data_IF_392766638478
#
_entry.id   IF_392766638478
#
_cell.length_a   1.000
_cell.length_b   1.000
_cell.length_c   1.000
_cell.angle_alpha   90.00
_cell.angle_beta   90.00
_cell.angle_gamma   90.00
#
_symmetry.space_group_name_H-M   'P 1'
#
loop_
_entity.id
_entity.type
_entity.pdbx_description
1 polymer ?
#
# COMPACT_ATOMS: atom_id res chain seq x y z
N UNK A 1 -10.39 29.33 1.37
CA UNK A 1 -8.97 28.92 0.75
C UNK A 1 -9.77 28.16 -0.63
N UNK A 2 -9.32 28.33 -1.47
CA UNK A 2 -9.76 27.58 -2.96
C UNK A 2 -9.12 26.29 -2.96
N UNK A 3 -9.95 25.02 -2.58
CA UNK A 3 -9.34 23.90 -3.54
C UNK A 3 -8.46 23.43 -4.25
N UNK A 4 -7.75 22.38 -4.37
CA UNK A 4 -6.52 22.13 -5.63
C UNK A 4 -7.75 21.68 -6.15
N UNK A 5 -6.98 21.87 -7.65
CA UNK A 5 -7.83 21.30 -8.90
C UNK A 5 -6.69 20.63 -10.04
N UNK A 6 -6.81 19.49 -10.31
CA UNK A 6 -5.80 19.19 -11.51
C UNK A 6 -7.40 19.01 -13.02
N UNK A 7 -6.07 19.38 -13.88
CA UNK A 7 -6.96 18.67 -15.22
C UNK A 7 -7.59 17.57 -15.19
N UNK A 8 -8.43 16.97 -15.23
CA UNK A 8 -8.90 15.48 -15.50
C UNK A 8 -8.91 15.13 -16.84
N UNK A 9 -8.89 13.55 -16.63
CA UNK A 9 -8.57 12.68 -18.12
C UNK A 9 -9.43 11.27 -17.33
N UNK A 10 -9.64 10.21 -19.06
CA UNK A 10 -10.20 9.55 -18.38
C UNK A 10 -9.46 8.30 -17.35
N UNK A 11 -8.81 8.24 -17.50
CA UNK A 11 -8.09 7.69 -16.23
C UNK A 11 -8.37 8.00 -14.74
N UNK A 12 -8.73 8.91 -14.11
CA UNK A 12 -9.92 9.49 -12.86
C UNK A 12 -10.90 8.72 -13.24
N UNK A 13 -11.76 8.32 -14.16
CA UNK A 13 -13.27 7.75 -14.31
C UNK A 13 -12.57 6.42 -14.04
N UNK A 14 -11.40 5.65 -14.91
CA UNK A 14 -10.97 4.21 -14.58
C UNK A 14 -10.48 4.10 -12.77
N UNK A 15 -9.71 5.10 -12.48
CA UNK A 15 -9.87 5.01 -10.81
C UNK A 15 -10.43 5.06 -10.14
N UNK A 16 -11.85 5.17 -10.21
CA UNK A 16 -12.91 5.14 -9.91
C UNK A 16 -13.34 3.86 -8.89
N UNK A 17 -12.76 2.58 -9.54
CA UNK A 17 -12.80 1.57 -9.09
C UNK A 17 -12.11 0.80 -8.16
N UNK A 18 -11.01 1.33 -7.72
CA UNK A 18 -9.67 0.60 -7.36
C UNK A 18 -9.66 0.54 -6.22
N UNK A 19 -10.32 1.82 -5.20
CA UNK A 19 -10.86 1.26 -4.02
C UNK A 19 -11.32 0.42 -3.48
N UNK A 20 -12.69 0.22 -4.20
CA UNK A 20 -13.74 -1.26 -4.07
C UNK A 20 -12.80 -2.20 -4.26
N UNK A 21 -11.98 -2.63 -5.75
CA UNK A 21 -11.34 -3.53 -6.01
C UNK A 21 -10.41 -3.85 -4.94
N UNK A 22 -9.76 -3.22 -4.32
CA UNK A 22 -8.81 -3.34 -3.25
C UNK A 22 -9.51 -3.74 -1.76
N UNK A 23 -10.51 -3.24 -1.22
CA UNK A 23 -11.33 -3.58 -0.65
C UNK A 23 -11.66 -4.81 -0.36
N UNK A 24 -12.61 -5.45 -1.40
CA UNK A 24 -12.91 -6.34 -1.61
C UNK A 24 -11.90 -7.69 -1.60
N UNK A 25 -10.56 -7.45 -2.27
CA UNK A 25 -9.48 -8.61 -2.49
C UNK A 25 -9.10 -8.69 -0.95
N UNK A 26 -9.25 -7.82 0.33
CA UNK A 26 -9.01 -7.74 1.65
C UNK A 26 -10.03 -8.64 2.15
N UNK A 27 -11.54 -8.21 1.74
CA UNK A 27 -12.20 -8.87 2.90
C UNK A 27 -13.18 -10.05 2.60
N UNK A 28 -12.62 -10.06 1.11
CA UNK A 28 -13.83 -11.83 0.29
C UNK A 28 -12.82 -12.49 0.05
N UNK A 29 -11.34 -12.19 -0.17
CA UNK A 29 -10.08 -13.51 -0.01
C UNK A 29 -9.12 -13.57 0.93
N UNK A 30 -8.55 -11.91 1.52
CA UNK A 30 -7.45 -12.66 2.38
C UNK A 30 -7.94 -12.96 3.69
N UNK A 31 -8.94 -12.52 4.18
CA UNK A 31 -9.46 -13.08 5.50
C UNK A 31 -10.06 -14.07 5.88
N UNK A 32 -10.66 -14.71 4.43
CA UNK A 32 -11.14 -15.74 4.85
C UNK A 32 -9.96 -16.90 4.58
N UNK A 33 -9.09 -16.90 3.76
CA UNK A 33 -7.64 -17.47 3.88
C UNK A 33 -7.22 -17.66 4.93
N UNK A 34 -6.81 -16.45 5.38
CA UNK A 34 -6.18 -16.23 6.99
C UNK A 34 -7.12 -16.97 8.02
N UNK A 35 -7.99 -16.52 7.74
CA UNK A 35 -8.76 -17.14 8.74
C UNK A 35 -8.65 -19.36 8.74
N UNK A 36 -9.14 -19.27 7.64
CA UNK A 36 -8.96 -20.84 7.60
C UNK A 36 -7.86 -21.68 7.92
N UNK A 37 -6.83 -20.84 7.70
CA UNK A 37 -5.29 -21.20 8.09
C UNK A 37 -5.08 -21.17 9.67
N UNK A 38 -5.36 -20.40 10.34
CA UNK A 38 -5.79 -20.02 11.96
C UNK A 38 -6.57 -21.09 11.89
N UNK A 39 -7.56 -21.25 11.90
CA UNK A 39 -8.79 -22.58 12.53
C UNK A 39 -7.22 -23.94 12.45
N UNK A 40 -7.14 -24.08 11.12
CA UNK A 40 -6.36 -25.35 10.99
C UNK A 40 -5.05 -25.64 11.87
N UNK A 41 -4.63 -24.19 12.04
CA UNK A 41 -3.21 -24.22 13.38
C UNK A 41 -4.00 -24.72 14.79
N UNK A 42 -5.03 -24.21 14.89
CA UNK A 42 -5.65 -24.48 16.24
C UNK A 42 -6.01 -25.68 16.37
N UNK A 43 -6.83 -26.65 15.23
CA UNK A 43 -7.12 -27.82 15.21
C UNK A 43 -5.89 -29.04 15.61
N UNK A 44 -4.93 -28.30 14.95
CA UNK A 44 -3.74 -29.40 14.84
C UNK A 44 -2.90 -29.33 16.52
N UNK A 45 -3.00 -28.05 16.71
CA UNK A 45 -2.63 -27.72 18.16
C UNK A 45 -3.31 -28.12 19.57
N UNK A 46 -5.01 -28.97 19.12
CA UNK A 46 -5.18 -29.65 20.14
C UNK A 46 -5.73 -31.19 19.71
N UNK A 47 -5.13 -31.33 18.87
CA UNK A 47 -5.06 -32.77 18.09
C UNK A 47 -4.30 -33.95 18.82
N UNK A 48 -4.58 -34.81 19.52
CA UNK A 48 -3.38 -35.73 20.37
C UNK A 48 -2.89 -36.74 19.35
N UNK A 49 -2.91 -36.35 18.18
CA UNK A 49 -2.11 -37.24 17.15
C UNK A 49 -0.78 -37.52 17.16
N UNK A 50 0.07 -38.25 17.06
CA UNK A 50 1.82 -38.47 16.92
C UNK A 50 2.22 -37.72 15.61
N UNK A 51 2.94 -36.70 16.12
CA UNK A 51 3.49 -35.78 15.25
C UNK A 51 3.09 -34.64 14.68
N UNK A 52 2.21 -34.28 16.03
CA UNK A 52 1.22 -32.68 15.62
C UNK A 52 1.98 -31.43 15.73
N UNK A 53 3.05 -31.75 16.62
CA UNK A 53 4.14 -30.59 16.59
C UNK A 53 4.42 -30.00 15.63
N UNK A 54 5.06 -30.81 14.88
CA UNK A 54 5.72 -30.70 13.22
C UNK A 54 4.81 -30.24 12.68
N UNK A 55 3.81 -30.90 12.34
CA UNK A 55 2.61 -30.80 11.62
C UNK A 55 2.21 -29.15 11.89
N UNK A 56 1.94 -28.91 13.10
CA UNK A 56 1.94 -26.80 13.55
C UNK A 56 2.99 -26.23 13.03
N UNK A 57 3.87 -26.63 12.86
CA UNK A 57 4.93 -25.69 13.02
C UNK A 57 5.07 -25.56 11.10
N UNK A 58 4.97 -26.76 10.51
CA UNK A 58 4.83 -26.63 9.05
C UNK A 58 3.68 -25.89 8.90
N UNK A 59 2.43 -26.12 9.24
CA UNK A 59 1.26 -24.93 8.94
C UNK A 59 1.53 -23.51 9.62
N UNK A 60 2.55 -23.29 10.40
CA UNK A 60 2.95 -21.69 10.84
C UNK A 60 3.82 -20.74 9.75
N UNK A 61 4.49 -21.78 9.49
CA UNK A 61 5.48 -21.36 7.94
C UNK A 61 4.36 -21.53 6.68
N UNK A 62 3.66 -22.09 6.72
CA UNK A 62 2.79 -21.68 5.57
C UNK A 62 1.92 -20.65 5.68
N UNK A 63 1.26 -20.43 6.79
CA UNK A 63 0.66 -18.76 7.21
C UNK A 63 2.22 -17.75 7.24
N UNK A 64 2.95 -17.88 7.30
CA UNK A 64 3.84 -16.70 6.99
C UNK A 64 4.10 -16.40 5.97
N UNK A 65 4.56 -17.57 4.91
CA UNK A 65 4.84 -17.60 3.34
C UNK A 65 3.46 -17.44 2.78
N UNK A 66 2.21 -17.20 3.49
CA UNK A 66 0.93 -17.30 2.99
C UNK A 66 0.91 -15.56 3.09
N UNK A 67 1.29 -15.07 4.37
CA UNK A 67 0.84 -13.33 4.45
C UNK A 67 2.39 -12.89 3.80
N UNK A 68 3.52 -13.49 3.63
CA UNK A 68 4.12 -12.53 2.69
C UNK A 68 3.67 -12.23 0.98
N UNK A 69 3.21 -13.48 0.57
CA UNK A 69 2.21 -13.49 -0.45
C UNK A 69 1.32 -12.27 -0.75
N UNK A 70 0.66 -12.41 0.12
CA UNK A 70 -0.68 -11.67 0.17
C UNK A 70 0.03 -10.20 0.27
N UNK A 71 1.31 -9.75 0.94
CA UNK A 71 1.64 -8.12 1.15
C UNK A 71 2.57 -8.27 -0.42
N UNK A 72 3.00 -9.30 -1.04
CA UNK A 72 3.40 -8.84 -2.80
C UNK A 72 2.72 -8.94 -3.61
N UNK A 73 0.94 -9.56 -3.53
CA UNK A 73 0.36 -9.15 -4.36
C UNK A 73 -0.24 -7.58 -3.97
N UNK A 74 -0.45 -7.25 -2.51
CA UNK A 74 -1.34 -6.01 -2.43
C UNK A 74 -0.61 -4.83 -3.31
N UNK A 75 0.88 -4.70 -3.04
CA UNK A 75 2.12 -4.39 -3.43
C UNK A 75 1.89 -4.27 -5.47
N UNK A 76 1.65 -5.92 -5.93
CA UNK A 76 1.24 -5.76 -7.32
C UNK A 76 0.05 -4.76 -7.81
N UNK A 77 -0.95 -4.99 -7.30
CA UNK A 77 -1.91 -4.45 -7.18
C UNK A 77 -1.88 -3.11 -7.44
N UNK A 78 -1.65 -2.34 -6.64
CA UNK A 78 -1.28 -0.49 -6.28
C UNK A 78 -0.73 -0.38 -7.59
N UNK A 79 0.69 -1.02 -7.66
CA UNK A 79 1.89 -0.61 -8.60
C UNK A 79 1.07 -0.80 -9.94
N UNK A 80 0.56 -1.82 -10.49
CA UNK A 80 -0.35 -1.88 -11.17
C UNK A 80 -1.22 -0.54 -11.67
N UNK A 81 -2.06 -0.64 -10.62
CA UNK A 81 -3.11 0.60 -10.78
C UNK A 81 -2.69 1.78 -10.85
N UNK A 82 -1.38 1.86 -10.22
CA UNK A 82 -0.75 3.32 -10.56
C UNK A 82 -0.30 4.00 -11.79
N UNK A 83 0.36 2.88 -12.09
CA UNK A 83 1.20 2.86 -13.44
C UNK A 83 0.78 3.07 -14.36
N UNK A 84 -0.89 2.25 -14.96
CA UNK A 84 -2.01 2.33 -15.62
C UNK A 84 -2.72 4.00 -15.31
N UNK A 85 -2.94 4.65 -14.31
CA UNK A 85 -3.18 5.71 -13.57
C UNK A 85 -1.93 7.01 -14.53
N UNK A 86 -1.29 6.45 -14.20
CA UNK A 86 0.09 7.64 -15.04
C UNK A 86 -0.03 7.56 -16.14
N UNK A 87 0.04 6.76 -17.24
CA UNK A 87 0.22 6.21 -18.73
C UNK A 87 -1.14 6.44 -18.99
N UNK A 88 -2.49 6.77 -18.76
CA UNK A 88 -3.83 7.24 -18.70
C UNK A 88 -3.62 8.59 -19.14
N UNK A 89 -2.98 9.15 -17.86
CA UNK A 89 -2.80 10.69 -17.66
C UNK A 89 -1.69 11.23 -18.72
N UNK A 90 -0.38 10.58 -19.04
CA UNK A 90 0.25 10.54 -20.03
C UNK A 90 -0.36 11.04 -21.94
N UNK A 91 -1.25 10.20 -21.55
CA UNK A 91 -1.51 9.67 -23.04
C UNK A 91 -2.48 10.82 -23.21
N UNK A 92 -3.30 11.46 -22.22
CA UNK A 92 -4.75 12.42 -22.50
C UNK A 92 -3.89 13.80 -22.29
N UNK A 93 -2.77 14.20 -20.99
CA UNK A 93 -2.25 15.06 -20.67
C UNK A 93 -1.01 16.02 -21.66
N UNK A 94 -0.48 14.66 -22.23
CA UNK A 94 1.13 15.18 -22.69
C UNK A 94 1.05 14.42 -23.77
N UNK A 95 -0.11 13.98 -24.80
CA UNK A 95 0.40 13.23 -26.08
C UNK A 95 1.41 13.47 -26.71
N UNK A 96 2.28 14.18 -26.85
CA UNK A 96 3.49 14.76 -27.73
C UNK A 96 4.54 14.24 -27.56
N UNK A 97 4.24 13.38 -25.98
CA UNK A 97 5.84 13.24 -24.88
C UNK A 97 5.70 11.55 -24.77
N UNK A 98 7.08 11.21 -25.28
CA UNK A 98 6.90 9.95 -24.45
C UNK A 98 7.42 9.31 -23.20
N UNK A 99 6.17 9.95 -22.29
CA UNK A 99 6.14 10.29 -21.19
C UNK A 99 5.78 8.81 -20.68
N UNK A 100 4.52 8.39 -21.91
CA UNK A 100 3.90 7.03 -21.36
C UNK A 100 4.88 5.80 -20.96
N UNK A 101 5.94 5.78 -22.00
CA UNK A 101 6.77 4.81 -22.37
C UNK A 101 7.57 4.95 -21.40
N UNK A 102 8.23 5.50 -20.81
CA UNK A 102 8.57 5.94 -19.37
C UNK A 102 8.15 5.61 -18.18
N UNK A 103 6.70 5.37 -18.14
CA UNK A 103 6.13 4.77 -17.32
C UNK A 103 6.42 3.26 -17.01
N UNK A 104 6.43 2.59 -17.93
CA UNK A 104 6.49 0.97 -17.90
C UNK A 104 7.76 0.70 -17.13
N UNK A 105 9.10 1.80 -17.12
CA UNK A 105 10.18 1.05 -16.86
C UNK A 105 10.85 2.10 -15.89
N UNK A 106 9.92 2.99 -15.06
CA UNK A 106 10.28 3.85 -14.51
C UNK A 106 9.92 3.02 -12.81
N UNK A 107 11.37 3.35 -12.16
CA UNK A 107 11.69 3.11 -10.97
C UNK A 107 10.79 3.64 -9.84
N UNK A 108 10.34 3.49 -8.29
CA UNK A 108 9.60 4.65 -7.83
C UNK A 108 9.65 5.90 -7.55
N UNK A 109 10.61 6.39 -7.31
CA UNK A 109 10.70 7.75 -7.50
C UNK A 109 10.77 8.40 -8.91
N UNK A 110 10.92 8.05 -9.91
CA UNK A 110 10.41 8.06 -11.21
C UNK A 110 9.09 8.46 -11.51
N UNK A 111 8.18 7.28 -10.87
CA UNK A 111 6.94 7.38 -11.00
C UNK A 111 6.45 8.23 -10.00
N UNK A 112 6.99 8.87 -8.70
CA UNK A 112 6.29 10.12 -8.27
C UNK A 112 6.94 11.17 -8.82
N UNK A 113 8.12 11.17 -9.51
CA UNK A 113 8.19 12.55 -10.30
C UNK A 113 7.28 12.96 -11.32
N UNK A 114 7.01 11.56 -11.86
CA UNK A 114 6.22 11.51 -13.25
C UNK A 114 4.75 11.76 -12.90
N UNK A 115 4.21 11.66 -11.69
CA UNK A 115 2.69 11.52 -11.30
C UNK A 115 2.49 12.99 -10.66
N UNK A 116 3.82 13.65 -9.97
CA UNK A 116 3.72 15.44 -9.80
C UNK A 116 3.76 16.27 -11.65
N UNK A 117 4.69 15.51 -12.20
CA UNK A 117 4.79 16.11 -13.50
C UNK A 117 3.25 16.38 -14.22
N UNK A 118 2.27 15.25 -14.36
CA UNK A 118 1.19 14.99 -14.82
C UNK A 118 0.31 16.32 -14.14
N UNK A 119 -0.24 15.47 -12.59
CA UNK A 119 -0.99 16.08 -11.81
C UNK A 119 -1.07 17.22 -11.37
N UNK A 120 0.46 18.11 -10.70
CA UNK A 120 0.42 18.88 -10.27
C UNK A 120 0.33 19.02 -8.61
N UNK A 121 0.71 17.77 -8.02
CA UNK A 121 1.07 18.01 -6.73
C UNK A 121 1.61 16.09 -6.71
N UNK A 122 2.81 16.69 -5.29
CA UNK A 122 3.62 15.45 -4.97
C UNK A 122 2.40 14.30 -4.67
N UNK A 123 2.92 12.92 -5.00
CA UNK A 123 2.81 11.74 -4.36
C UNK A 123 3.10 11.92 -3.04
N UNK A 124 3.84 12.11 -2.88
CA UNK A 124 4.22 12.50 -1.04
C UNK A 124 3.35 13.90 -0.68
N UNK A 125 2.78 14.33 -1.00
CA UNK A 125 1.35 14.59 0.10
C UNK A 125 -0.03 14.10 0.13
N UNK A 126 0.21 13.19 -0.21
CA UNK A 126 -1.15 12.15 0.28
C UNK A 126 -0.72 11.92 1.61
N UNK A 127 -1.52 11.72 2.50
CA UNK A 127 -1.80 11.01 3.86
C UNK A 127 -1.53 9.54 3.72
N UNK A 128 -1.50 9.00 2.74
CA UNK A 128 -1.23 7.61 2.98
C UNK A 128 -0.26 7.49 1.71
N UNK A 129 0.62 8.11 1.57
CA UNK A 129 1.87 7.89 1.04
C UNK A 129 3.08 7.47 2.17
N UNK A 130 3.36 7.62 3.33
CA UNK A 130 4.35 6.80 3.79
C UNK A 130 3.69 5.26 4.16
N UNK A 131 2.79 4.82 4.35
CA UNK A 131 2.32 3.72 4.24
C UNK A 131 2.47 2.95 2.91
N UNK A 132 2.37 3.68 1.76
CA UNK A 132 2.72 2.90 0.21
C UNK A 132 3.96 2.84 0.05
N UNK A 133 4.83 3.92 0.45
CA UNK A 133 6.16 3.99 0.48
C UNK A 133 7.11 2.53 1.18
N UNK A 134 6.38 2.17 2.88
CA UNK A 134 7.12 1.43 3.14
C UNK A 134 6.52 -0.05 2.26
N UNK A 135 4.65 -0.09 1.60
CA UNK A 135 4.37 -1.12 0.76
C UNK A 135 5.23 -1.78 -0.18
N UNK A 136 5.77 -0.54 -1.00
CA UNK A 136 6.73 -0.64 -1.73
C UNK A 136 7.97 -0.98 -1.44
N UNK A 137 8.81 -0.89 -0.89
CA UNK A 137 9.65 -1.34 0.07
C UNK A 137 9.62 -2.92 0.41
N UNK A 138 8.32 -3.35 0.94
CA UNK A 138 8.20 -4.86 1.33
C UNK A 138 7.51 -5.42 -0.12
N UNK A 139 7.36 -5.20 -1.04
CA UNK A 139 7.09 -6.05 -2.11
C UNK A 139 8.55 -6.19 -3.14
N UNK A 140 9.55 -4.97 -2.57
CA UNK A 140 10.99 -5.00 -3.29
C UNK A 140 11.77 -6.10 -2.23
N UNK A 141 11.28 -6.16 -1.13
CA UNK A 141 11.86 -7.09 -0.07
C UNK A 141 11.34 -8.58 -0.67
N UNK A 142 10.42 -8.57 -0.34
CA UNK A 142 9.51 -10.32 -0.45
C UNK A 142 10.02 -10.87 -1.94
N UNK A 143 10.64 -9.32 -3.34
CA UNK A 143 10.70 -10.78 -4.57
C UNK A 143 12.77 -10.58 -4.77
N UNK A 144 12.92 -9.67 -3.99
CA UNK A 144 14.51 -10.23 -3.95
C UNK A 144 15.54 -10.27 -2.88
N UNK A 145 14.89 -10.62 -1.76
CA UNK A 145 15.27 -10.99 -0.63
C UNK A 145 15.97 -10.08 0.33
N UNK A 146 16.94 -10.20 0.84
CA UNK A 146 17.75 -9.78 2.25
C UNK A 146 18.49 -8.77 1.53
N UNK A 147 17.78 -7.04 1.04
CA UNK A 147 18.87 -6.05 0.59
C UNK A 147 18.60 -5.28 0.91
N UNK A 148 19.01 -4.10 0.28
CA UNK A 148 18.52 -2.50 0.63
C UNK A 148 17.45 -2.04 1.14
N UNK A 149 16.41 -2.97 0.35
CA UNK A 149 15.04 -2.53 1.38
C UNK A 149 14.26 -3.26 2.38
N UNK A 150 15.05 -4.60 2.33
CA UNK A 150 14.86 -5.19 3.56
C UNK A 150 15.30 -4.48 4.99
N UNK A 151 16.69 -3.71 4.86
CA UNK A 151 17.51 -3.16 5.71
C UNK A 151 16.57 -1.93 5.88
N UNK A 152 16.38 -1.38 4.99
CA UNK A 152 14.92 0.18 5.52
C UNK A 152 14.25 -0.21 5.88
N UNK A 153 13.10 -1.42 5.44
CA UNK A 153 12.30 -1.54 6.48
C UNK A 153 12.41 -2.19 7.80
N UNK A 154 13.29 -3.32 8.47
CA UNK A 154 13.77 -3.46 8.93
C UNK A 154 14.34 -1.89 10.45
N UNK A 155 14.33 -0.81 9.86
CA UNK A 155 14.70 0.31 10.82
C UNK A 155 13.27 0.84 10.41
N UNK A 156 12.09 0.58 10.16
CA UNK A 156 11.07 1.58 9.70
C UNK A 156 9.85 0.93 10.42
N UNK A 157 9.81 -0.69 10.12
CA UNK A 157 9.01 -1.14 10.60
C UNK A 157 9.14 -2.48 11.34
N UNK A 158 10.11 -2.21 12.70
CA UNK A 158 10.41 -3.40 12.73
C UNK A 158 9.84 -4.47 13.63
N UNK A 159 8.58 -4.37 13.90
CA UNK A 159 7.50 -4.78 14.10
C UNK A 159 6.76 -6.01 13.00
N UNK A 160 7.46 -5.73 12.30
CA UNK A 160 7.33 -6.95 10.72
C UNK A 160 8.00 -8.24 10.58
N UNK A 161 9.29 -7.96 11.49
CA UNK A 161 10.08 -9.20 12.52
C UNK A 161 9.66 -9.65 13.68
N UNK A 162 8.89 -10.07 14.44
CA UNK A 162 9.24 -10.93 15.31
C UNK A 162 9.83 -10.52 16.73
N UNK A 163 10.42 -10.06 16.97
CA UNK A 163 11.35 -9.34 17.86
C UNK A 163 11.08 -10.41 19.12
N UNK A 164 11.14 -11.52 18.91
CA UNK A 164 11.40 -12.82 19.78
C UNK A 164 11.67 -12.42 21.29
N UNK A 165 10.82 -12.47 22.19
CA UNK A 165 10.80 -12.25 23.59
C UNK A 165 12.23 -11.86 24.17
N UNK A 166 12.28 -10.90 25.07
CA UNK A 166 13.13 -10.36 25.78
C UNK A 166 14.42 -12.18 26.35
N UNK A 167 15.47 -12.45 26.09
CA UNK A 167 16.00 -13.25 26.48
C UNK A 167 16.23 -13.20 27.63
N UNK A 168 16.43 -13.97 28.66
CA UNK A 168 16.37 -14.81 30.07
C UNK A 168 16.86 -13.96 30.38
N UNK A 169 17.18 -12.98 31.52
CA UNK A 169 18.31 -12.02 32.08
C UNK A 169 19.23 -13.03 32.78
N UNK A 170 20.65 -13.18 31.42
CA UNK A 170 22.18 -13.78 32.06
C UNK A 170 22.38 -14.22 30.72
N UNK A 171 21.88 -14.47 29.29
CA UNK A 171 22.50 -14.15 28.11
C UNK A 171 22.77 -13.32 27.72
N UNK A 172 24.01 -12.99 27.81
CA UNK A 172 24.83 -11.31 27.68
C UNK A 172 24.14 -10.74 25.93
N UNK A 173 23.34 -9.65 26.03
CA UNK A 173 23.35 -8.77 25.11
C UNK A 173 24.63 -8.65 23.86
N UNK A 174 24.24 -9.32 23.03
CA UNK A 174 25.15 -9.62 21.86
C UNK A 174 24.62 -8.50 21.16
N UNK A 175 24.89 -7.51 21.12
CA UNK A 175 24.41 -6.39 20.08
C UNK A 175 25.35 -6.66 18.54
N UNK A 176 25.01 -7.94 17.83
CA UNK A 176 25.12 -7.46 16.92
C UNK A 176 23.68 -7.77 15.98
N UNK A 177 23.04 -6.55 15.55
CA UNK A 177 21.46 -7.06 14.60
C UNK A 177 22.02 -7.39 13.36
N UNK A 178 21.52 -9.15 14.03
CA UNK A 178 21.41 -10.07 12.79
C UNK A 178 20.81 -9.03 11.72
N UNK A 179 21.62 -9.55 10.26
CA UNK A 179 20.47 -8.66 9.45
C UNK A 179 19.53 -9.11 9.13
N UNK A 180 17.97 -7.89 8.88
CA UNK A 180 16.72 -8.56 9.11
C UNK A 180 16.39 -9.70 8.27
N UNK A 181 16.69 -10.80 8.07
CA UNK A 181 15.76 -11.68 6.93
C UNK A 181 14.51 -12.09 6.72
N UNK A 182 14.64 -11.54 5.03
CA UNK A 182 13.06 -11.76 4.87
C UNK A 182 12.43 -12.79 4.88
N UNK A 183 13.07 -14.42 5.69
CA UNK A 183 12.65 -15.50 5.60
C UNK A 183 12.04 -15.57 7.12
N UNK A 184 12.38 -14.41 8.04
CA UNK A 184 12.26 -14.43 9.50
C UNK A 184 11.14 -13.53 9.45
N UNK A 185 10.60 -12.95 8.54
CA UNK A 185 9.48 -12.11 8.96
C UNK A 185 8.14 -12.41 8.69
N UNK A 186 7.19 -12.05 9.65
CA UNK A 186 5.62 -12.41 9.43
C UNK A 186 5.29 -10.99 9.48
N UNK A 187 3.88 -11.03 8.36
CA UNK A 187 3.36 -9.82 8.87
C UNK A 187 1.68 -9.88 9.32
N UNK A 188 1.81 -8.87 10.56
CA UNK A 188 0.61 -8.59 11.10
C UNK A 188 -0.62 -8.28 9.99
N UNK A 189 -1.70 -9.07 10.28
CA UNK A 189 -3.01 -9.11 9.54
C UNK A 189 -3.44 -7.76 9.50
N UNK A 190 -3.11 -7.20 10.58
CA UNK A 190 -3.54 -5.50 10.88
C UNK A 190 -2.56 -5.01 9.96
N UNK A 191 -1.30 -5.24 9.64
CA UNK A 191 -0.52 -4.52 8.89
C UNK A 191 -0.40 -4.57 7.02
N UNK A 192 -1.09 -5.90 7.01
CA UNK A 192 -1.86 -5.97 5.28
C UNK A 192 -3.32 -5.17 5.59
N UNK A 193 -3.65 -4.94 6.54
CA UNK A 193 -5.46 -4.18 6.50
C UNK A 193 -4.47 -2.80 6.27
N UNK A 194 -3.69 -2.03 6.67
CA UNK A 194 -3.07 -0.98 6.74
C UNK A 194 -2.62 -0.49 5.71
N UNK A 195 -2.01 -1.59 4.41
CA UNK A 195 -1.70 -1.08 3.16
C UNK A 195 -2.88 -1.35 2.82
N UNK A 196 -3.87 -1.83 2.20
CA UNK A 196 -5.41 -2.16 1.63
C UNK A 196 -5.93 -0.51 1.92
N UNK A 197 -5.86 -0.28 3.45
CA UNK A 197 -6.69 1.22 3.43
C UNK A 197 -5.69 2.43 2.96
N UNK A 198 -4.63 2.34 3.05
CA UNK A 198 -3.47 2.81 2.24
C UNK A 198 -3.84 3.59 0.82
N UNK A 199 -3.89 1.89 0.10
CA UNK A 199 -4.17 2.56 -1.42
C UNK A 199 -5.68 2.72 -1.55
N UNK A 200 -6.35 2.26 -0.75
CA UNK A 200 -8.09 2.61 -0.68
C UNK A 200 -8.25 4.52 -0.35
N UNK A 201 -7.63 4.70 0.53
CA UNK A 201 -7.22 6.33 0.79
C UNK A 201 -7.03 7.21 -0.04
N UNK A 202 -5.69 6.23 -0.83
CA UNK A 202 -4.67 7.37 -2.13
C UNK A 202 -6.08 7.74 -3.26
N UNK A 203 -6.93 6.43 -3.24
CA UNK A 203 -8.19 6.90 -4.83
C UNK A 203 -8.70 7.64 -4.49
N UNK A 204 -9.57 7.21 -2.90
CA UNK A 204 -10.53 8.17 -2.51
C UNK A 204 -10.49 9.55 -2.50
N UNK A 205 -8.94 9.80 -1.66
CA UNK A 205 -8.05 11.30 -2.22
C UNK A 205 -8.43 11.51 -3.73
N UNK A 206 -7.72 10.77 -4.60
CA UNK A 206 -7.95 11.18 -5.85
C UNK A 206 -8.99 11.75 -6.37
N UNK A 207 -9.84 11.02 -6.05
CA UNK A 207 -11.69 11.02 -6.75
C UNK A 207 -12.21 12.55 -6.69
N UNK A 208 -11.66 12.47 -4.73
CA UNK A 208 -11.81 14.16 -4.60
C UNK A 208 -11.58 15.23 -5.14
N UNK A 209 -10.33 14.95 -5.68
CA UNK A 209 -9.62 16.09 -6.21
C UNK A 209 -9.98 15.84 -7.87
N UNK A 210 -10.72 14.73 -8.23
CA UNK A 210 -11.30 14.73 -9.70
C UNK A 210 -12.15 15.54 -9.70
N UNK A 211 -13.36 15.09 -8.25
CA UNK A 211 -14.39 15.97 -8.02
C UNK A 211 -14.95 17.34 -8.39
N UNK A 212 -13.44 18.01 -7.66
CA UNK A 212 -13.42 19.08 -7.16
C UNK A 212 -12.84 19.89 -8.28
N UNK A 213 -12.34 19.10 -9.62
CA UNK A 213 -12.04 19.48 -10.81
C UNK A 213 -12.87 19.58 -11.79
N UNK A 214 -14.40 18.93 -11.61
CA UNK A 214 -15.20 19.35 -12.26
C UNK A 214 -15.75 20.64 -12.23
N UNK A 215 -15.98 21.15 -14.00
CA UNK A 215 -16.63 22.32 -13.79
C UNK A 215 -18.02 22.53 -13.71
N UNK A 216 -18.45 22.32 -13.87
CA UNK A 216 -19.74 22.55 -13.78
C UNK A 216 -20.69 20.73 -13.19
N UNK A 217 -20.94 20.75 -11.90
CA UNK A 217 -21.07 20.33 -10.96
C UNK A 217 -22.60 19.77 -11.12
N UNK A 218 -23.14 18.71 -10.55
CA UNK A 218 -23.96 18.40 -10.22
C UNK A 218 -25.05 19.30 -9.15
N UNK A 219 -25.75 19.68 -8.61
CA UNK A 219 -26.06 20.21 -7.18
C UNK A 219 -25.98 18.96 -6.00
N UNK A 220 -26.31 18.06 -6.08
CA UNK A 220 -25.57 17.51 -5.58
C UNK A 220 -24.39 16.66 -5.01
N UNK A 221 -23.26 16.61 -6.16
CA UNK A 221 -22.27 16.62 -6.09
C UNK A 221 -21.54 17.71 -5.41
N UNK A 222 -22.19 19.07 -5.78
CA UNK A 222 -21.10 19.95 -5.04
C UNK A 222 -22.07 20.08 -3.52
N UNK A 223 -22.96 19.84 -3.02
CA UNK A 223 -23.39 19.72 -1.39
C UNK A 223 -22.55 18.66 -0.96
N UNK A 224 -22.29 17.55 -1.42
CA UNK A 224 -21.49 16.83 -0.90
C UNK A 224 -20.04 17.03 -0.73
N UNK A 225 -19.33 17.94 -1.82
CA UNK A 225 -17.90 18.89 -1.93
C UNK A 225 -17.93 19.74 -0.40
N UNK A 226 -18.86 20.28 -0.19
CA UNK A 226 -19.36 21.37 0.43
C UNK A 226 -19.21 20.36 2.19
N UNK A 227 -19.43 19.58 2.11
CA UNK A 227 -19.60 18.53 3.78
C UNK A 227 -17.93 18.19 3.52
N UNK A 228 -17.19 17.71 2.22
CA UNK A 228 -15.96 16.96 2.54
C UNK A 228 -14.89 18.22 2.25
N UNK A 229 -15.07 18.75 2.28
CA UNK A 229 -14.25 20.22 2.69
C UNK A 229 -13.66 20.62 4.35
N UNK A 230 -15.04 20.45 4.78
CA UNK A 230 -14.87 20.84 6.13
C UNK A 230 -14.44 19.02 7.12
N UNK A 231 -15.46 17.80 6.81
CA UNK A 231 -15.40 16.88 7.09
C UNK A 231 -13.66 15.88 6.77
N UNK A 232 -13.18 16.31 5.61
CA UNK A 232 -11.89 15.45 5.43
C UNK A 232 -10.71 15.92 6.42
N UNK A 233 -10.12 15.05 6.81
CA UNK A 233 -8.96 14.90 7.19
C UNK A 233 -7.89 16.21 6.89
N UNK A 234 -7.82 15.52 5.53
CA UNK A 234 -6.74 16.53 4.27
C UNK A 234 -7.63 16.62 3.46
N UNK A 235 -7.15 17.67 2.67
CA UNK A 235 -7.56 18.62 1.45
C UNK A 235 -6.23 19.07 0.93
N UNK A 236 -5.71 18.80 -0.36
CA UNK A 236 -4.88 19.41 -1.18
C UNK A 236 -4.91 20.80 -0.99
N UNK A 237 -3.66 21.89 -0.86
CA UNK A 237 -3.86 22.83 -0.95
C UNK A 237 -3.24 23.50 -2.33
N UNK A 238 -3.86 24.32 -3.15
CA UNK A 238 -2.77 25.03 -4.01
C UNK A 238 -1.37 25.74 -3.28
N UNK A 239 -0.72 25.27 -4.27
CA UNK A 239 0.76 26.36 -3.72
C UNK A 239 0.24 27.71 -4.07
N UNK A 240 0.35 28.33 -2.58
CA UNK A 240 0.43 30.16 -2.71
C UNK A 240 1.88 30.26 -3.25
N UNK A 241 1.51 31.24 -4.27
CA UNK A 241 2.49 31.44 -5.11
C UNK A 241 3.08 32.67 -4.47
N UNK A 242 4.89 32.60 -4.13
CA UNK A 242 5.64 33.12 -3.35
C UNK A 242 5.28 34.27 -4.26
N UNK A 243 5.30 35.38 -3.74
CA UNK A 243 5.43 36.67 -5.01
C UNK A 243 7.05 36.97 -4.77
#
# INVERSE_FOLDING_TARGET
MMPFRWKNCSADIEASRHEITIRSYFDDLILPALETLHGRIDELGRSDSPGRGFARADMQDVLCETKLAFALSIQSIWERQLRAYIRGCARELRPRETTASKVEKANWKDLCKLFRELRGIKLESFPSFDTLDILQHLGNACRHGDGESANKLSQRCPDLWQLSSPLLPGFGSTSASKPAQVAAMDIPVDRLRSFIDAVADFWLDAEYIYNESIDRKHPSLEARLVRERVERRWVPQTPVKGG
#
